data_IF_437130639226
#
_entry.id   IF_437130639226
#
_cell.length_a   1.000
_cell.length_b   1.000
_cell.length_c   1.000
_cell.angle_alpha   90.00
_cell.angle_beta   90.00
_cell.angle_gamma   90.00
#
_symmetry.space_group_name_H-M   'P 1'
#
loop_
_entity.id
_entity.type
_entity.pdbx_description
1 polymer ?
#
# COMPACT_ATOMS: atom_id res chain seq x y z
N UNK A 1 30.26 13.97 66.45
CA UNK A 1 29.57 14.34 64.98
C UNK A 1 30.80 14.15 63.96
N UNK A 2 30.23 12.71 63.45
CA UNK A 2 30.81 12.02 62.39
C UNK A 2 29.72 11.54 61.48
N UNK A 3 29.40 12.52 60.30
CA UNK A 3 28.35 11.64 59.19
C UNK A 3 29.77 10.60 58.14
N UNK A 4 28.98 9.80 57.78
CA UNK A 4 29.39 9.20 56.34
C UNK A 4 28.20 9.61 55.64
N UNK A 5 28.54 9.50 54.39
CA UNK A 5 27.75 9.78 53.37
C UNK A 5 27.65 7.83 52.93
N UNK A 6 26.19 7.72 52.48
CA UNK A 6 25.82 6.10 51.64
C UNK A 6 25.93 6.90 49.96
N UNK A 7 27.03 6.10 49.42
CA UNK A 7 26.68 6.11 47.91
C UNK A 7 25.64 5.40 47.33
N UNK A 8 25.41 6.11 46.50
CA UNK A 8 23.68 5.29 45.68
C UNK A 8 24.68 4.99 44.51
N UNK A 9 24.55 3.70 43.97
CA UNK A 9 24.93 3.13 43.13
C UNK A 9 24.10 3.23 41.90
N UNK A 10 23.70 3.90 40.93
CA UNK A 10 22.97 3.97 39.84
C UNK A 10 23.26 2.80 38.51
N UNK A 11 22.41 1.79 38.53
CA UNK A 11 22.53 0.73 37.94
C UNK A 11 22.11 1.31 36.44
N UNK A 12 22.70 1.86 35.60
CA UNK A 12 22.33 2.14 34.51
C UNK A 12 21.95 0.69 33.84
N UNK A 13 21.03 0.64 33.21
CA UNK A 13 20.24 -0.11 32.40
C UNK A 13 20.59 -0.35 30.86
N UNK A 14 21.72 -0.68 30.35
CA UNK A 14 21.84 -0.75 28.49
C UNK A 14 20.78 -1.60 27.89
N UNK A 15 19.94 -1.24 27.66
CA UNK A 15 19.08 -1.22 27.25
C UNK A 15 19.42 -1.89 25.47
N UNK A 16 19.68 -3.42 25.29
CA UNK A 16 20.79 -4.18 24.09
C UNK A 16 19.33 -3.91 23.30
N UNK A 17 19.46 -2.94 22.19
CA UNK A 17 18.12 -3.04 21.08
C UNK A 17 18.42 -4.14 20.26
N UNK A 18 17.52 -5.06 20.40
CA UNK A 18 17.46 -6.31 19.51
C UNK A 18 17.55 -5.67 17.97
N UNK A 19 18.60 -6.14 17.03
CA UNK A 19 17.69 -5.90 15.75
C UNK A 19 17.07 -5.73 15.33
N UNK A 20 16.18 -4.89 14.70
CA UNK A 20 14.93 -4.99 13.95
C UNK A 20 15.32 -6.11 12.95
N UNK A 21 14.57 -7.61 12.65
CA UNK A 21 14.69 -8.50 11.25
C UNK A 21 13.86 -7.59 10.70
N UNK A 22 14.15 -7.98 9.07
CA UNK A 22 13.29 -7.86 8.48
C UNK A 22 12.13 -8.64 8.22
N UNK A 23 10.92 -8.09 8.32
CA UNK A 23 9.78 -8.35 8.42
C UNK A 23 9.11 -9.73 6.71
N UNK A 24 9.29 -11.02 7.33
CA UNK A 24 9.60 -11.65 6.09
C UNK A 24 7.68 -12.35 5.99
N UNK A 25 7.20 -12.42 4.69
CA UNK A 25 5.91 -13.25 4.61
C UNK A 25 6.14 -14.08 3.62
N UNK A 26 4.84 -15.68 3.54
CA UNK A 26 5.20 -16.37 2.70
C UNK A 26 3.32 -15.95 2.45
N UNK A 27 3.38 -16.41 1.05
CA UNK A 27 1.72 -15.91 0.20
C UNK A 27 1.44 -16.77 -0.87
N UNK A 28 0.25 -17.68 -1.52
CA UNK A 28 0.11 -18.10 -2.44
C UNK A 28 0.01 -16.75 -3.36
N UNK A 29 0.68 -16.82 -4.49
CA UNK A 29 0.53 -15.88 -5.36
C UNK A 29 0.03 -16.16 -6.86
N UNK A 30 -1.47 -15.82 -7.01
CA UNK A 30 -2.15 -16.42 -8.14
C UNK A 30 -2.68 -15.04 -8.87
N UNK A 31 -1.77 -15.56 -10.39
CA UNK A 31 -2.25 -14.07 -11.06
C UNK A 31 -3.74 -13.70 -11.41
N UNK A 32 -3.76 -12.29 -11.96
CA UNK A 32 -4.82 -11.28 -12.53
C UNK A 32 -4.92 -10.83 -13.01
N UNK A 33 -5.33 -10.89 -14.71
CA UNK A 33 -4.60 -9.93 -15.81
C UNK A 33 -5.69 -8.95 -15.54
N UNK A 34 -6.18 -8.05 -14.91
CA UNK A 34 -7.03 -6.94 -15.15
C UNK A 34 -6.52 -6.47 -16.01
N UNK A 35 -7.15 -5.95 -17.27
CA UNK A 35 -6.78 -4.59 -18.11
C UNK A 35 -5.40 -4.35 -18.72
N UNK A 36 -5.08 -5.58 -18.47
CA UNK A 36 -3.45 -6.04 -18.88
C UNK A 36 -2.48 -5.51 -17.77
N UNK A 37 -2.67 -5.17 -16.83
CA UNK A 37 -1.86 -5.01 -15.55
C UNK A 37 -1.18 -6.14 -15.54
N UNK A 38 0.01 -5.98 -15.22
CA UNK A 38 1.13 -7.54 -14.47
C UNK A 38 0.45 -7.41 -12.72
N UNK A 39 -0.60 -7.76 -12.78
CA UNK A 39 -0.92 -7.88 -11.22
C UNK A 39 -1.15 -8.86 -10.73
N UNK A 40 -1.58 -9.41 -9.37
CA UNK A 40 -1.95 -10.99 -8.86
C UNK A 40 -2.67 -10.67 -7.50
N UNK A 41 -3.68 -11.56 -7.03
CA UNK A 41 -3.79 -11.68 -5.97
C UNK A 41 -2.97 -12.35 -4.61
N UNK A 42 -2.35 -11.71 -3.61
CA UNK A 42 -1.94 -12.44 -2.74
C UNK A 42 -3.48 -13.18 -1.51
N UNK A 43 -3.31 -14.54 -1.37
CA UNK A 43 -4.47 -15.17 -0.34
C UNK A 43 -3.00 -16.05 0.73
N UNK A 44 -3.67 -16.89 1.68
CA UNK A 44 -2.54 -18.00 2.55
C UNK A 44 -1.79 -16.82 3.72
N UNK A 45 -1.81 -15.48 3.40
CA UNK A 45 -0.55 -14.70 3.84
C UNK A 45 -0.57 -14.72 5.15
N UNK A 46 0.93 -14.95 5.44
CA UNK A 46 1.24 -15.32 7.13
C UNK A 46 2.84 -14.93 6.86
N UNK A 47 4.01 -14.37 8.17
CA UNK A 47 4.80 -14.83 8.44
C UNK A 47 5.77 -16.03 8.27
N UNK A 48 6.65 -16.08 7.56
CA UNK A 48 7.33 -16.64 7.49
C UNK A 48 8.01 -17.25 8.79
N UNK A 49 8.85 -18.68 8.84
CA UNK A 49 9.34 -19.04 10.16
C UNK A 49 10.23 -17.95 10.64
N UNK A 50 10.12 -17.48 11.92
CA UNK A 50 10.65 -16.49 12.40
C UNK A 50 10.55 -15.39 12.16
N UNK A 51 9.92 -14.67 11.47
CA UNK A 51 9.38 -13.72 11.48
C UNK A 51 7.48 -13.43 12.41
N UNK A 52 7.74 -12.01 12.80
CA UNK A 52 6.55 -11.29 13.21
C UNK A 52 6.42 -10.08 12.88
N UNK A 53 5.01 -9.17 13.12
CA UNK A 53 4.84 -8.05 12.79
C UNK A 53 3.37 -7.49 13.07
N UNK A 54 2.90 -6.49 12.73
CA UNK A 54 1.78 -6.42 13.17
C UNK A 54 0.58 -6.69 11.54
N UNK A 55 -0.98 -7.29 12.16
CA UNK A 55 -1.91 -8.18 11.24
C UNK A 55 -1.53 -7.83 10.42
N UNK A 56 -1.44 -9.40 9.84
CA UNK A 56 -1.37 -9.06 8.30
C UNK A 56 -2.92 -9.11 7.05
N UNK A 57 -3.17 -8.97 6.34
CA UNK A 57 -4.60 -9.53 5.30
C UNK A 57 -4.78 -10.37 5.24
N UNK A 58 -5.85 -11.30 4.94
CA UNK A 58 -5.89 -11.99 4.46
C UNK A 58 -5.69 -12.63 3.15
N UNK A 59 -6.47 -11.36 2.72
CA UNK A 59 -5.72 -11.21 1.06
C UNK A 59 -5.75 -10.02 0.63
N UNK A 60 -4.85 -9.68 -0.39
CA UNK A 60 -4.79 -8.51 -0.70
C UNK A 60 -4.35 -8.64 -2.38
N UNK A 61 -4.44 -7.49 -3.14
CA UNK A 61 -4.19 -7.18 -4.46
C UNK A 61 -2.45 -6.69 -4.27
N UNK A 62 -1.95 -7.19 -5.16
CA UNK A 62 -0.52 -7.21 -5.50
C UNK A 62 -0.24 -6.36 -7.27
N UNK A 63 0.58 -5.39 -7.67
CA UNK A 63 0.85 -4.94 -8.72
C UNK A 63 2.36 -5.02 -9.02
N UNK A 64 2.74 -5.12 -9.88
CA UNK A 64 4.14 -5.50 -10.34
C UNK A 64 4.93 -3.75 -10.24
N UNK A 65 5.94 -3.45 -9.44
CA UNK A 65 6.60 -1.60 -9.87
C UNK A 65 7.58 -2.04 -10.18
N UNK A 66 8.44 -3.38 -10.65
CA UNK A 66 10.00 -3.09 -11.23
C UNK A 66 9.69 -4.08 -12.48
N UNK A 67 10.29 -3.22 -13.67
CA UNK A 67 10.76 -3.47 -14.81
C UNK A 67 12.03 -4.81 -15.16
N UNK A 68 11.54 -6.08 -15.87
CA UNK A 68 12.90 -6.83 -16.42
C UNK A 68 12.87 -8.13 -15.79
N UNK A 69 12.59 -8.06 -14.81
CA UNK A 69 12.12 -9.44 -13.33
C UNK A 69 11.38 -9.98 -14.28
N UNK A 70 11.55 -12.03 -13.61
CA UNK A 70 10.39 -12.33 -13.97
C UNK A 70 8.82 -12.08 -13.22
N UNK A 71 7.48 -12.16 -13.89
CA UNK A 71 6.65 -12.53 -13.36
C UNK A 71 6.14 -13.75 -12.77
N UNK A 72 5.89 -14.10 -11.26
CA UNK A 72 5.75 -15.65 -11.01
C UNK A 72 4.73 -16.29 -11.65
N UNK A 73 4.49 -17.44 -11.97
CA UNK A 73 3.59 -18.07 -11.77
C UNK A 73 2.57 -18.40 -11.20
N UNK A 74 1.14 -18.70 -11.36
CA UNK A 74 0.17 -18.47 -10.48
C UNK A 74 0.04 -19.89 -9.80
N UNK A 75 -0.68 -19.81 -8.32
CA UNK A 75 -1.13 -20.65 -7.57
C UNK A 75 0.38 -21.33 -7.10
N UNK A 76 1.68 -20.19 -7.67
CA UNK A 76 3.05 -20.61 -6.48
C UNK A 76 3.12 -19.86 -5.01
N UNK A 77 3.36 -20.86 -4.23
CA UNK A 77 3.96 -19.50 -2.48
C UNK A 77 5.68 -18.99 -2.94
N UNK A 78 5.18 -17.88 -2.38
CA UNK A 78 6.46 -16.81 -2.79
C UNK A 78 6.98 -16.47 -1.26
N UNK A 79 8.20 -16.22 -0.80
CA UNK A 79 8.45 -15.41 0.15
C UNK A 79 8.69 -14.05 -0.12
N UNK A 80 7.90 -13.16 0.69
CA UNK A 80 8.70 -11.76 0.35
C UNK A 80 9.01 -11.21 1.85
N UNK A 81 10.19 -10.05 1.49
CA UNK A 81 10.68 -9.14 2.38
C UNK A 81 8.98 -8.29 2.37
N UNK A 82 8.60 -7.63 3.51
CA UNK A 82 7.41 -6.88 3.31
C UNK A 82 8.54 -5.26 3.76
N UNK A 83 7.84 -4.00 3.03
CA UNK A 83 8.15 -2.53 3.58
C UNK A 83 7.21 -2.12 3.04
N UNK A 84 7.18 -0.75 4.24
CA UNK A 84 6.62 -0.05 4.56
C UNK A 84 6.47 1.48 3.75
N UNK A 85 7.49 1.25 2.88
CA UNK A 85 7.93 2.22 1.97
C UNK A 85 8.65 1.71 1.05
N UNK A 86 8.98 2.34 -0.25
CA UNK A 86 9.51 1.74 -1.34
C UNK A 86 10.99 2.11 -1.44
N UNK A 87 11.63 2.21 -0.34
CA UNK A 87 12.99 2.49 -0.30
C UNK A 87 14.11 1.18 -0.18
N UNK A 88 14.82 1.17 -0.78
CA UNK A 88 15.89 0.14 -1.46
C UNK A 88 15.11 -0.94 -2.39
N UNK A 89 13.70 -0.96 -2.63
CA UNK A 89 13.77 -1.84 -3.89
C UNK A 89 13.30 -0.54 -5.14
N UNK A 90 13.53 0.83 -5.14
CA UNK A 90 14.28 1.51 -6.16
C UNK A 90 15.58 1.91 -6.67
N UNK A 91 15.49 1.94 -7.96
CA UNK A 91 17.06 2.41 -8.01
C UNK A 91 17.84 3.63 -7.93
N UNK A 92 17.00 4.53 -7.21
CA UNK A 92 17.47 6.06 -6.57
C UNK A 92 16.90 5.36 -4.85
N UNK A 93 17.75 4.75 -3.86
CA UNK A 93 17.51 4.61 -2.68
C UNK A 93 16.85 6.11 -1.75
N UNK A 94 17.89 7.35 -2.19
CA UNK A 94 17.38 8.26 -1.21
C UNK A 94 16.27 9.14 -2.02
N UNK A 95 15.74 8.70 -3.00
CA UNK A 95 14.31 9.17 -3.45
C UNK A 95 13.49 8.27 -2.91
N UNK A 96 13.25 7.24 -2.01
CA UNK A 96 12.60 6.33 -1.71
C UNK A 96 11.13 6.73 -0.97
N UNK A 97 11.48 7.31 -0.09
CA UNK A 97 10.54 7.94 0.49
C UNK A 97 9.08 8.60 0.35
N UNK A 98 9.94 10.01 -1.27
CA UNK A 98 9.35 10.49 -1.76
C UNK A 98 8.58 9.91 -3.11
N UNK A 99 9.11 8.72 -3.68
CA UNK A 99 8.50 7.76 -4.71
C UNK A 99 7.39 6.87 -3.73
N UNK A 100 7.46 6.89 -2.72
CA UNK A 100 6.37 5.90 -1.76
C UNK A 100 5.28 7.09 -1.29
N UNK A 101 5.08 8.23 -1.84
CA UNK A 101 4.10 8.92 -1.80
C UNK A 101 3.80 9.40 -3.49
N UNK A 102 4.62 9.13 -4.13
CA UNK A 102 3.94 9.19 -5.67
C UNK A 102 3.08 7.95 -5.80
N UNK A 103 3.48 6.55 -5.64
CA UNK A 103 3.12 5.61 -5.54
C UNK A 103 1.68 5.72 -4.76
N UNK A 104 1.14 6.16 -3.49
CA UNK A 104 -0.25 6.08 -3.04
C UNK A 104 -0.53 7.30 -3.70
N UNK A 105 -0.33 8.55 -4.15
CA UNK A 105 -0.93 9.44 -5.28
C UNK A 105 -1.80 9.23 -6.87
N UNK A 106 -0.60 7.95 -6.91
CA UNK A 106 -1.22 7.52 -8.48
C UNK A 106 -2.06 6.19 -8.26
N UNK A 107 -1.80 5.30 -6.93
CA UNK A 107 -3.02 4.90 -6.67
C UNK A 107 -4.14 5.29 -6.47
N UNK A 108 -4.32 6.04 -5.24
CA UNK A 108 -5.51 6.86 -4.93
C UNK A 108 -6.26 7.66 -6.13
N UNK A 109 -5.79 8.10 -7.40
CA UNK A 109 -6.04 8.20 -8.70
C UNK A 109 -6.40 7.68 -10.04
N UNK A 110 -5.71 6.59 -10.07
CA UNK A 110 -5.74 6.33 -11.27
C UNK A 110 -5.89 4.58 -10.88
N UNK A 111 -5.55 3.66 -9.96
CA UNK A 111 -5.61 2.62 -9.95
C UNK A 111 -7.36 2.10 -9.73
N UNK A 112 -8.26 2.64 -9.62
CA UNK A 112 -9.26 1.64 -9.63
C UNK A 112 -9.67 1.77 -11.11
N UNK A 113 -9.34 3.05 -12.08
CA UNK A 113 -9.83 3.29 -12.80
C UNK A 113 -9.24 2.68 -14.06
N UNK A 114 -7.69 2.95 -14.13
CA UNK A 114 -7.17 2.14 -15.02
C UNK A 114 -6.93 0.56 -14.47
N UNK A 115 -7.24 -0.01 -13.65
CA UNK A 115 -7.00 -1.89 -13.12
C UNK A 115 -8.01 -2.04 -13.03
N UNK A 116 -8.91 -1.63 -12.10
CA UNK A 116 -10.10 -2.74 -11.38
C UNK A 116 -11.05 -2.55 -12.69
N UNK A 117 -11.61 -0.99 -13.34
CA UNK A 117 -12.15 -1.00 -14.35
C UNK A 117 -11.46 -0.46 -15.38
N UNK A 118 -10.30 -0.74 -15.55
CA UNK A 118 -9.76 -0.52 -17.26
C UNK A 118 -10.15 -1.67 -18.08
N UNK A 119 -9.67 -1.24 -19.18
CA UNK A 119 -10.04 -1.28 -20.60
C UNK A 119 -8.42 -2.66 -20.82
N UNK A 120 -8.61 -3.90 -20.98
CA UNK A 120 -7.91 -4.52 -22.14
C UNK A 120 -7.48 -3.93 -23.66
N UNK A 121 -8.40 -3.90 -24.76
CA UNK A 121 -8.06 -3.22 -25.13
C UNK A 121 -7.40 -1.86 -25.37
N UNK A 122 -7.48 -1.04 -24.73
CA UNK A 122 -6.91 -0.07 -24.49
C UNK A 122 -5.34 0.18 -23.56
N UNK A 123 -5.41 -1.48 -23.01
CA UNK A 123 -4.27 -1.71 -22.13
C UNK A 123 -3.90 -0.87 -20.97
N UNK A 124 -4.90 -0.04 -20.47
CA UNK A 124 -5.10 0.65 -18.90
C UNK A 124 -4.25 0.25 -17.73
N UNK A 125 -4.43 -1.18 -17.70
CA UNK A 125 -3.75 -2.02 -16.82
C UNK A 125 -1.98 -1.73 -16.84
N UNK A 126 -2.01 -2.05 -17.96
CA UNK A 126 -0.18 -2.23 -18.23
C UNK A 126 0.09 -0.48 -18.85
N UNK A 127 -0.47 0.42 -19.02
CA UNK A 127 -0.22 1.87 -19.10
C UNK A 127 -0.19 2.22 -17.41
N UNK A 128 -0.67 2.05 -16.63
CA UNK A 128 -0.52 1.63 -15.33
C UNK A 128 0.66 1.01 -14.45
N UNK A 129 0.76 0.01 -15.09
CA UNK A 129 2.16 -0.57 -14.54
C UNK A 129 3.32 0.22 -14.99
N UNK A 130 3.47 0.87 -16.49
CA UNK A 130 4.62 1.69 -16.60
C UNK A 130 4.86 2.75 -15.99
N UNK A 131 4.10 3.26 -15.48
CA UNK A 131 4.06 4.77 -14.45
C UNK A 131 4.56 4.43 -13.55
N UNK A 132 4.57 2.95 -12.86
CA UNK A 132 4.86 2.46 -11.47
C UNK A 132 6.49 2.05 -11.57
N UNK A 133 6.37 1.27 -12.94
CA UNK A 133 8.26 1.27 -13.32
C UNK A 133 9.02 2.58 -13.46
N UNK A 134 8.20 3.58 -14.25
CA UNK A 134 8.67 5.00 -14.23
C UNK A 134 9.10 5.59 -13.02
N UNK A 135 8.46 5.17 -11.69
CA UNK A 135 8.83 5.78 -10.29
C UNK A 135 9.58 4.94 -9.55
N UNK A 136 9.70 3.71 -9.96
CA UNK A 136 11.16 2.84 -9.50
C UNK A 136 12.46 2.30 -10.28
N UNK A 137 12.03 3.07 -11.47
CA UNK A 137 13.67 2.89 -12.00
C UNK A 137 14.11 4.71 -12.13
N UNK A 138 13.48 5.53 -13.01
CA UNK A 138 13.61 6.60 -13.15
C UNK A 138 13.90 7.69 -11.79
N UNK A 139 12.88 7.79 -10.87
CA UNK A 139 12.27 8.85 -10.25
C UNK A 139 13.77 8.99 -9.00
N UNK A 140 14.37 9.94 -9.08
CA UNK A 140 15.51 10.25 -8.42
C UNK A 140 15.24 11.41 -7.47
N UNK A 141 14.25 11.94 -7.26
CA UNK A 141 13.60 12.71 -6.04
C UNK A 141 13.06 14.08 -6.70
N UNK A 142 13.45 14.01 -8.12
CA UNK A 142 12.79 15.13 -8.42
C UNK A 142 11.61 14.95 -9.91
N UNK A 143 10.74 15.85 -9.61
CA UNK A 143 9.59 15.51 -10.95
C UNK A 143 10.39 15.48 -12.58
N UNK A 144 11.40 16.28 -12.55
CA UNK A 144 12.28 16.56 -14.13
C UNK A 144 12.89 14.92 -14.43
N UNK A 145 13.11 13.96 -13.78
CA UNK A 145 13.14 12.36 -13.99
C UNK A 145 12.28 11.10 -14.11
N UNK A 146 10.68 12.53 -14.18
CA UNK A 146 9.52 11.68 -14.82
C UNK A 146 9.64 11.64 -15.78
N UNK A 147 9.83 10.99 -16.76
CA UNK A 147 9.70 11.19 -18.43
C UNK A 147 8.75 10.40 -19.48
N UNK A 148 7.69 11.55 -19.78
CA UNK A 148 6.59 10.66 -20.69
C UNK A 148 7.53 10.78 -22.00
N UNK A 149 8.70 10.96 -22.36
CA UNK A 149 9.53 10.83 -23.60
C UNK A 149 10.84 10.03 -23.98
N UNK A 150 11.61 9.60 -22.13
CA UNK A 150 12.90 9.11 -22.02
C UNK A 150 12.27 7.57 -21.26
N UNK A 151 13.50 6.81 -22.20
CA UNK A 151 13.11 5.37 -21.41
C UNK A 151 12.77 4.62 -22.39
N UNK A 152 13.26 3.01 -21.72
CA UNK A 152 13.51 2.03 -22.97
C UNK A 152 11.42 1.57 -22.79
N UNK A 153 10.78 2.51 -22.31
CA UNK A 153 9.11 1.35 -22.41
C UNK A 153 8.56 2.63 -23.74
N UNK A 154 9.00 3.40 -23.68
CA UNK A 154 8.38 4.98 -25.08
C UNK A 154 7.59 4.68 -26.15
N UNK A 155 7.83 3.38 -26.73
CA UNK A 155 8.06 2.51 -28.06
C UNK A 155 6.41 2.75 -28.59
N UNK A 156 5.37 2.93 -27.42
CA UNK A 156 3.72 3.24 -28.02
C UNK A 156 3.57 4.30 -27.27
N UNK A 157 2.55 5.09 -28.11
CA UNK A 157 1.93 6.11 -27.90
C UNK A 157 0.60 5.52 -26.85
N UNK A 158 0.67 5.94 -25.41
CA UNK A 158 0.13 5.38 -24.08
C UNK A 158 -0.74 6.53 -23.27
N UNK A 159 -1.94 7.16 -23.99
CA UNK A 159 -2.79 8.41 -23.71
C UNK A 159 -2.81 7.95 -22.16
N UNK A 160 -2.39 7.07 -20.73
CA UNK A 160 -3.31 7.10 -20.04
C UNK A 160 -1.97 7.25 -19.11
N UNK A 161 -0.83 6.32 -19.96
CA UNK A 161 0.59 6.79 -18.94
C UNK A 161 1.32 8.29 -19.25
N UNK A 162 0.61 8.84 -20.60
CA UNK A 162 1.03 10.25 -20.66
C UNK A 162 0.40 11.49 -19.23
N UNK A 163 -1.18 11.31 -19.56
CA UNK A 163 -1.84 11.94 -18.43
C UNK A 163 -1.35 11.47 -16.98
N UNK A 164 -0.98 10.55 -16.49
CA UNK A 164 -0.53 10.07 -15.01
C UNK A 164 1.06 10.81 -15.08
N UNK A 165 1.76 10.71 -15.97
CA UNK A 165 3.19 11.19 -15.67
C UNK A 165 3.04 13.01 -15.43
N UNK A 166 2.45 13.23 -16.48
CA UNK A 166 1.99 14.87 -16.58
C UNK A 166 1.14 15.35 -15.51
N UNK A 167 0.19 14.26 -14.42
CA UNK A 167 -0.62 15.16 -12.93
C UNK A 167 0.92 15.11 -12.51
N UNK A 168 1.58 13.96 -12.12
CA UNK A 168 2.98 13.65 -11.48
C UNK A 168 3.58 15.03 -11.49
N UNK A 169 3.99 15.32 -12.72
CA UNK A 169 4.87 16.47 -12.59
C UNK A 169 4.23 17.86 -12.32
N UNK A 170 3.01 17.74 -12.89
CA UNK A 170 2.68 19.26 -12.55
C UNK A 170 2.03 19.36 -11.66
N UNK A 171 1.91 18.43 -10.40
CA UNK A 171 0.99 18.43 -8.60
C UNK A 171 2.53 18.06 -8.30
N UNK A 172 3.76 18.02 -8.72
CA UNK A 172 5.24 17.18 -7.67
C UNK A 172 5.14 17.85 -6.89
N UNK A 173 4.95 19.08 -6.66
CA UNK A 173 5.13 19.90 -5.61
C UNK A 173 4.07 20.16 -4.28
N UNK A 174 2.55 20.07 -4.87
CA UNK A 174 1.88 20.05 -4.21
C UNK A 174 1.41 18.92 -3.39
N UNK A 175 1.70 17.53 -4.09
CA UNK A 175 1.32 16.11 -3.15
C UNK A 175 2.32 16.28 -2.04
N UNK A 176 1.50 15.92 -1.11
CA UNK A 176 2.03 16.03 0.53
C UNK A 176 3.27 15.12 0.55
N UNK A 177 4.38 15.44 1.39
CA UNK A 177 5.25 14.83 2.19
C UNK A 177 4.68 14.00 3.24
N UNK A 178 5.08 12.58 2.39
CA UNK A 178 4.07 11.71 3.35
C UNK A 178 2.33 11.66 3.25
N UNK A 179 2.71 11.28 1.60
CA UNK A 179 0.85 11.12 0.96
C UNK A 179 0.75 9.74 1.49
N UNK A 180 -0.50 9.70 2.21
CA UNK A 180 -0.93 7.82 2.03
C UNK A 180 -2.22 7.91 1.65
N UNK A 181 -2.33 6.26 0.49
CA UNK A 181 -4.06 6.35 0.37
C UNK A 181 -4.76 6.68 1.20
N UNK A 182 -6.04 7.10 0.35
CA UNK A 182 -7.12 7.08 1.23
C UNK A 182 -7.89 6.12 1.21
N UNK A 183 -8.07 5.30 -0.05
CA UNK A 183 -8.18 3.93 0.04
C UNK A 183 -7.48 2.94 0.01
N UNK A 184 -6.64 2.76 0.24
CA UNK A 184 -5.40 1.74 0.56
C UNK A 184 -4.69 1.49 1.40
N UNK A 185 -4.44 0.69 2.07
CA UNK A 185 -3.37 0.91 3.19
C UNK A 185 -2.09 0.49 1.97
N UNK A 186 -0.70 1.08 1.34
CA UNK A 186 0.04 0.35 0.14
C UNK A 186 1.13 0.24 0.96
N UNK A 187 1.81 -1.19 0.63
CA UNK A 187 2.91 -1.70 1.25
C UNK A 187 3.83 -2.23 0.03
N UNK A 188 5.07 -2.67 0.03
CA UNK A 188 5.47 -2.92 -0.95
C UNK A 188 6.37 -4.69 -0.79
N UNK A 189 7.02 -5.25 -1.30
CA UNK A 189 6.85 -6.86 -1.61
C UNK A 189 8.14 -6.96 -1.91
N UNK A 190 9.58 -7.28 -1.63
CA UNK A 190 10.86 -7.39 -2.10
C UNK A 190 10.85 -9.08 -2.52
N UNK A 191 10.69 -9.83 -3.54
CA UNK A 191 10.63 -11.08 -3.77
C UNK A 191 11.95 -11.66 -3.50
N UNK A 192 12.67 -13.08 -2.28
CA UNK A 192 13.59 -13.26 -1.93
C UNK A 192 14.40 -14.54 -2.77
N UNK A 193 13.76 -14.73 -4.04
CA UNK A 193 14.45 -15.48 -5.11
C UNK A 193 14.98 -14.62 -5.79
N UNK A 194 15.21 -13.17 -5.90
CA UNK A 194 15.88 -12.13 -6.60
C UNK A 194 15.63 -12.07 -8.43
N UNK A 195 15.33 -13.33 -9.15
CA UNK A 195 14.69 -13.51 -10.35
C UNK A 195 13.26 -12.40 -10.33
N UNK A 196 13.01 -13.23 -9.31
CA UNK A 196 11.15 -12.02 -9.66
C UNK A 196 10.78 -10.97 -9.32
N UNK A 197 9.89 -10.30 -9.61
CA UNK A 197 9.64 -8.65 -9.70
C UNK A 197 9.16 -8.44 -8.17
N UNK A 198 9.17 -7.03 -7.90
CA UNK A 198 9.14 -6.25 -6.83
C UNK A 198 7.83 -5.89 -6.72
N UNK A 199 6.77 -6.13 -6.15
CA UNK A 199 5.41 -5.60 -5.85
C UNK A 199 5.08 -4.68 -5.20
N UNK A 200 3.93 -4.17 -5.24
CA UNK A 200 3.30 -3.09 -4.08
C UNK A 200 2.12 -3.75 -3.90
N UNK A 201 1.76 -4.14 -2.85
CA UNK A 201 0.57 -4.72 -2.29
C UNK A 201 -0.37 -3.11 -1.77
N UNK A 202 -1.61 -3.54 -2.44
CA UNK A 202 -2.84 -2.56 -1.92
C UNK A 202 -3.91 -3.72 -1.13
N UNK A 203 -4.11 -3.14 -0.08
CA UNK A 203 -4.84 -3.81 0.95
C UNK A 203 -5.81 -2.36 1.32
N UNK A 204 -7.32 -2.58 0.79
CA UNK A 204 -8.74 -2.10 0.70
C UNK A 204 -8.21 -1.33 2.00
N UNK A 205 -8.58 -0.15 2.29
CA UNK A 205 -9.08 0.27 3.96
C UNK A 205 -10.37 0.42 3.92
N UNK A 206 -10.84 -0.18 5.03
CA UNK A 206 -12.08 -0.95 5.39
C UNK A 206 -12.66 0.92 5.69
N UNK A 207 -13.60 1.18 5.10
CA UNK A 207 -14.88 1.97 5.32
C UNK A 207 -15.20 2.09 6.64
N UNK A 208 -14.78 3.02 7.98
CA UNK A 208 -15.14 3.25 8.96
C UNK A 208 -16.55 4.12 8.93
N UNK A 209 -17.74 3.46 8.93
CA UNK A 209 -19.23 4.21 9.19
C UNK A 209 -18.72 5.42 9.89
N UNK A 210 -19.05 6.99 9.33
CA UNK A 210 -19.15 8.00 9.75
C UNK A 210 -19.71 7.77 11.17
N UNK A 211 -19.42 8.35 12.12
CA UNK A 211 -20.04 8.23 13.55
C UNK A 211 -21.62 9.31 13.56
N UNK A 212 -21.78 9.66 12.29
CA UNK A 212 -23.43 10.40 11.94
C UNK A 212 -23.89 8.93 12.14
N UNK A 213 -23.87 8.49 10.99
CA UNK A 213 -24.40 7.24 11.09
C UNK A 213 -25.08 6.27 11.76
N UNK A 214 -23.75 5.94 12.71
CA UNK A 214 -23.79 5.43 14.09
C UNK A 214 -24.95 5.97 14.87
N UNK A 215 -25.00 7.81 15.04
CA UNK A 215 -25.97 8.49 15.56
C UNK A 215 -27.35 8.27 15.19
N UNK A 216 -27.10 7.91 13.42
CA UNK A 216 -28.62 8.04 13.02
C UNK A 216 -29.40 6.52 13.21
N UNK A 217 -28.42 5.82 13.25
CA UNK A 217 -29.05 4.37 13.58
C UNK A 217 -29.26 4.17 14.74
N UNK A 218 -28.60 5.14 15.99
CA UNK A 218 -28.95 4.67 17.20
C UNK A 218 -30.28 6.06 17.66
N UNK A 219 -30.31 6.69 16.63
CA UNK A 219 -31.75 7.72 16.51
C UNK A 219 -32.83 6.75 16.43
N UNK A 220 -32.80 6.15 15.38
CA UNK A 220 -33.70 5.35 14.70
C UNK A 220 -34.49 4.16 15.59
N UNK A 221 -33.28 3.49 16.33
CA UNK A 221 -33.64 2.54 17.24
C UNK A 221 -34.00 3.26 18.44
N UNK A 222 -33.81 4.12 18.54
CA UNK A 222 -34.28 5.36 19.75
C UNK A 222 -35.76 5.95 19.75
N UNK A 223 -36.51 6.15 18.58
CA UNK A 223 -37.59 6.19 18.18
C UNK A 223 -38.34 5.22 17.74
N UNK A 224 -38.04 4.16 17.21
CA UNK A 224 -38.83 2.74 17.29
C UNK A 224 -38.75 1.83 18.95
N UNK A 225 -38.52 2.45 20.29
CA UNK A 225 -38.48 2.27 21.66
C UNK A 225 -39.26 3.04 21.54
N UNK A 226 -39.24 4.09 21.73
CA UNK A 226 -40.36 5.09 22.10
C UNK A 226 -41.72 4.92 21.87
N UNK A 227 -41.55 4.24 20.25
CA UNK A 227 -43.19 4.19 19.95
C UNK A 227 -43.82 2.48 20.44
N UNK A 228 -42.89 1.79 20.66
CA UNK A 228 -43.06 0.67 21.10
C UNK A 228 -43.51 0.42 22.93
N UNK A 229 -43.31 1.89 23.25
CA UNK A 229 -43.37 1.98 25.00
C UNK A 229 -44.90 2.60 24.53
N UNK A 230 -44.77 3.94 23.85
CA UNK A 230 -46.74 4.42 23.75
C UNK A 230 -47.31 3.27 23.49
N UNK A 231 -47.23 2.16 22.62
CA UNK A 231 -48.27 1.35 22.21
C UNK A 231 -48.46 0.14 23.70
N UNK A 232 -47.36 -0.01 24.17
CA UNK A 232 -47.66 -1.05 25.61
C UNK A 232 -48.35 0.13 26.96
N UNK A 233 -48.81 1.46 26.74
CA UNK A 233 -49.71 2.05 26.95
C UNK A 233 -50.63 2.16 27.33
N UNK A 234 -51.41 1.84 26.13
CA UNK A 234 -52.58 1.90 25.94
C UNK A 234 -53.49 0.57 26.29
N UNK A 235 -54.32 0.89 26.74
CA UNK A 235 -55.11 -0.29 28.14
C UNK A 235 -55.89 -0.62 26.41
N UNK A 236 -55.95 -2.02 26.44
CA UNK A 236 -56.43 -2.87 25.52
C UNK A 236 -58.16 -2.09 26.14
N UNK A 237 -58.91 -1.52 25.60
CA UNK A 237 -60.50 -1.67 26.26
C UNK A 237 -61.21 -2.78 25.14
#
# INVERSE_FOLDING_TARGET
>A
MNFQPARLVAALALGLSAPAFATTIEATFTRNEHAGAYSATLSNIQYAAGSTGDPLPSFSQVICIDYGNGFPSSDTTRTYTLHTDATGLIAHPDAGARATDLFNYVVDRYYDSAVVHGSTADDTGFQFNKVLWEIATDFNGSSDSLSAGSGWIYADYLPLYDAIVNDLSTNFSTIAVGYRSSAYTVSFLDDQDGYYQSMMMLTPVAAVPEPETYALLLGGLGLLGAVARRRQAQPQG
#
